data_IF_348335973681
#
_entry.id   IF_348335973681
#
_cell.length_a   1.000
_cell.length_b   1.000
_cell.length_c   1.000
_cell.angle_alpha   90.00
_cell.angle_beta   90.00
_cell.angle_gamma   90.00
#
_symmetry.space_group_name_H-M   'P 1'
#
loop_
_entity.id
_entity.type
_entity.pdbx_description
1 polymer ?
#
# COMPACT_ATOMS: atom_id res chain seq x y z
N UNK A 1 18.75 5.75 22.56
CA UNK A 1 18.67 4.78 21.63
C UNK A 1 17.25 5.24 20.93
N UNK A 2 17.07 6.72 20.62
CA UNK A 2 15.74 7.22 20.07
C UNK A 2 15.78 7.83 18.48
N UNK A 3 17.28 7.32 18.02
CA UNK A 3 16.78 7.61 16.68
C UNK A 3 16.50 6.72 15.49
N UNK A 4 16.71 5.50 15.96
CA UNK A 4 16.70 4.80 14.88
C UNK A 4 14.83 4.21 15.21
N UNK A 5 14.20 4.80 15.84
CA UNK A 5 12.65 4.43 16.12
C UNK A 5 12.30 5.41 15.26
N UNK A 6 12.78 6.61 15.49
CA UNK A 6 11.96 7.97 14.55
C UNK A 6 12.04 7.61 13.08
N UNK A 7 13.05 7.23 12.52
CA UNK A 7 13.64 7.12 11.30
C UNK A 7 12.72 5.92 10.41
N UNK A 8 12.30 4.94 11.15
CA UNK A 8 11.53 3.88 11.04
C UNK A 8 10.17 4.78 10.58
N UNK A 9 10.17 5.26 11.76
CA UNK A 9 8.29 5.52 11.59
C UNK A 9 7.63 6.84 10.44
N UNK A 10 8.69 7.17 10.21
CA UNK A 10 8.85 8.22 8.83
C UNK A 10 9.24 7.62 7.44
N UNK A 11 10.03 6.59 8.01
CA UNK A 11 9.72 5.26 6.38
C UNK A 11 8.66 4.89 6.33
N UNK A 12 8.04 4.49 7.23
CA UNK A 12 6.37 3.94 7.27
C UNK A 12 5.46 5.00 6.69
N UNK A 13 5.43 6.08 7.39
CA UNK A 13 4.43 7.61 7.06
C UNK A 13 4.69 7.55 5.60
N UNK A 14 6.20 7.57 4.93
CA UNK A 14 6.71 7.78 3.68
C UNK A 14 5.88 6.95 2.41
N UNK A 15 5.57 5.51 3.72
CA UNK A 15 5.32 4.32 2.26
C UNK A 15 4.21 4.36 2.11
N UNK A 16 3.11 4.84 3.29
CA UNK A 16 1.53 4.69 3.83
C UNK A 16 0.83 6.08 2.42
N UNK A 17 1.84 6.84 3.18
CA UNK A 17 1.50 8.28 1.98
C UNK A 17 1.75 7.89 0.76
N UNK A 18 2.72 7.53 0.09
CA UNK A 18 2.32 7.71 -1.22
C UNK A 18 1.14 6.33 -1.82
N UNK A 19 1.36 5.54 -1.10
CA UNK A 19 0.50 4.30 -1.34
C UNK A 19 -1.37 5.34 -1.35
N UNK A 20 -1.25 5.84 -0.21
CA UNK A 20 -2.86 6.59 -0.07
C UNK A 20 -2.94 7.76 -1.29
N UNK A 21 -1.95 8.10 -1.59
CA UNK A 21 -2.18 8.96 -2.56
C UNK A 21 -2.18 8.34 -4.10
N UNK A 22 -1.60 7.27 -4.23
CA UNK A 22 -1.97 6.21 -5.07
C UNK A 22 -3.59 5.61 -4.99
N UNK A 23 -4.12 5.71 -4.50
CA UNK A 23 -5.33 5.15 -4.07
C UNK A 23 -6.42 6.34 -4.42
N UNK A 24 -6.15 8.04 -4.26
CA UNK A 24 -6.77 8.54 -4.23
C UNK A 24 -6.52 9.21 -5.68
N UNK A 25 -5.40 9.10 -6.53
CA UNK A 25 -5.18 9.59 -7.67
C UNK A 25 -4.94 8.52 -9.27
N UNK A 26 -5.28 7.51 -9.04
CA UNK A 26 -5.26 6.35 -9.43
C UNK A 26 -6.42 5.63 -9.50
N UNK A 27 -6.58 5.03 -8.49
CA UNK A 27 -7.63 3.50 -8.00
C UNK A 27 -8.94 4.07 -8.28
N UNK A 28 -8.80 4.94 -7.42
CA UNK A 28 -10.72 5.27 -6.72
C UNK A 28 -10.78 6.46 -7.52
N UNK A 29 -10.04 6.56 -8.75
CA UNK A 29 -10.38 7.75 -9.60
C UNK A 29 -11.61 7.71 -10.07
N UNK A 30 -12.42 6.03 -10.55
CA UNK A 30 -13.50 5.40 -10.84
C UNK A 30 -14.86 6.07 -9.89
N UNK A 31 -14.34 6.25 -8.81
CA UNK A 31 -15.78 6.34 -7.74
C UNK A 31 -16.12 7.50 -7.66
N UNK A 32 -15.30 8.11 -8.69
CA UNK A 32 -15.57 10.26 -8.28
C UNK A 32 -16.78 10.42 -9.57
N UNK A 33 -17.37 11.27 -8.75
CA UNK A 33 -18.79 11.86 -9.72
C UNK A 33 -18.05 12.26 -11.47
N UNK A 34 -18.40 12.12 -12.37
CA UNK A 34 -17.67 12.01 -13.56
C UNK A 34 -17.73 13.47 -13.74
N UNK A 35 -18.83 14.26 -13.34
CA UNK A 35 -18.73 16.05 -13.08
C UNK A 35 -17.33 16.74 -12.72
N UNK A 36 -17.05 16.02 -11.87
CA UNK A 36 -15.58 16.63 -10.82
C UNK A 36 -14.17 16.22 -12.06
N UNK A 37 -14.28 15.17 -12.92
CA UNK A 37 -13.04 14.72 -13.78
C UNK A 37 -12.89 14.31 -15.03
N UNK A 38 -14.08 14.42 -15.43
CA UNK A 38 -14.68 13.77 -17.09
C UNK A 38 -14.29 14.80 -18.09
N UNK A 39 -15.11 15.87 -17.90
CA UNK A 39 -14.53 17.11 -18.42
C UNK A 39 -13.27 17.97 -18.83
N UNK A 40 -12.76 18.40 -20.03
CA UNK A 40 -11.55 19.34 -19.66
C UNK A 40 -11.27 19.99 -18.88
N UNK A 41 -12.51 21.36 -18.52
CA UNK A 41 -12.86 22.53 -17.87
C UNK A 41 -12.66 21.88 -16.19
N UNK A 42 -13.00 20.31 -16.14
CA UNK A 42 -13.81 20.08 -15.09
C UNK A 42 -12.30 20.08 -13.64
N UNK A 43 -12.21 20.57 -12.22
CA UNK A 43 -11.41 20.58 -11.33
C UNK A 43 -10.45 19.73 -11.10
N UNK A 44 -11.13 18.47 -11.19
CA UNK A 44 -9.43 16.99 -11.03
C UNK A 44 -9.64 16.44 -12.46
N UNK A 45 -9.77 17.16 -13.76
CA UNK A 45 -9.53 16.66 -15.26
C UNK A 45 -7.93 16.47 -14.91
N UNK A 46 -7.38 16.89 -14.46
CA UNK A 46 -5.74 16.45 -14.13
C UNK A 46 -5.33 15.03 -13.49
N UNK A 47 -6.88 14.08 -12.99
CA UNK A 47 -6.86 12.92 -12.87
C UNK A 47 -6.70 12.22 -14.25
N UNK A 48 -7.19 12.33 -15.04
CA UNK A 48 -7.72 11.48 -16.33
C UNK A 48 -6.00 11.60 -17.11
N UNK A 49 -5.66 13.10 -17.24
CA UNK A 49 -4.52 13.11 -17.85
C UNK A 49 -3.01 12.19 -17.03
N UNK A 50 -2.86 12.38 -15.65
CA UNK A 50 -2.40 11.46 -14.67
C UNK A 50 -2.01 9.86 -15.21
N UNK A 51 -3.37 9.39 -15.16
CA UNK A 51 -3.76 8.11 -15.71
C UNK A 51 -3.56 7.54 -16.89
N UNK A 52 -3.75 8.75 -17.97
CA UNK A 52 -2.80 8.53 -19.50
C UNK A 52 -1.71 8.90 -19.50
N UNK A 53 -0.52 9.58 -18.46
CA UNK A 53 0.78 9.16 -18.25
C UNK A 53 1.04 8.27 -17.94
N UNK A 54 0.10 7.49 -16.40
CA UNK A 54 0.77 6.04 -15.61
C UNK A 54 0.56 5.23 -17.19
N UNK A 55 -0.48 5.53 -17.88
CA UNK A 55 -0.64 3.84 -18.71
C UNK A 55 -0.08 4.20 -19.93
N UNK A 56 0.76 5.72 -20.66
CA UNK A 56 1.53 5.30 -21.67
C UNK A 56 2.85 4.96 -20.93
N UNK A 57 3.38 5.21 -19.80
CA UNK A 57 4.22 4.82 -19.15
C UNK A 57 4.45 3.41 -19.16
N UNK A 58 3.75 2.96 -17.77
CA UNK A 58 3.75 1.64 -17.57
C UNK A 58 3.26 0.39 -18.10
N UNK A 59 2.35 0.89 -19.69
CA UNK A 59 1.89 -0.43 -20.26
C UNK A 59 1.00 -1.07 -19.17
N UNK A 60 0.19 -0.90 -17.84
CA UNK A 60 -0.04 -1.41 -17.27
C UNK A 60 -1.91 -1.74 -17.75
N UNK A 61 -1.96 -3.30 -17.53
CA UNK A 61 -3.80 -3.29 -17.95
C UNK A 61 -4.71 -3.72 -17.14
N UNK A 62 -4.33 -3.21 -16.02
CA UNK A 62 -5.21 -3.23 -15.27
C UNK A 62 -6.02 -2.00 -15.66
N UNK A 63 -5.44 -1.06 -15.22
CA UNK A 63 -5.86 0.51 -15.54
C UNK A 63 -6.76 0.65 -16.59
N UNK A 64 -6.36 -0.41 -18.00
CA UNK A 64 -7.47 0.01 -19.22
C UNK A 64 -8.77 -0.32 -19.20
N UNK A 65 -9.52 1.11 -20.11
CA UNK A 65 -10.75 1.18 -19.76
C UNK A 65 -11.34 0.09 -20.78
N UNK A 66 -11.09 -0.75 -21.76
CA UNK A 66 -11.36 -1.64 -22.43
C UNK A 66 -12.53 -2.86 -21.96
N UNK A 67 -13.44 -3.27 -22.11
CA UNK A 67 -14.13 -4.51 -21.88
C UNK A 67 -13.85 -6.05 -22.66
N UNK A 68 -12.81 -5.81 -23.31
CA UNK A 68 -11.40 -7.14 -23.47
C UNK A 68 -10.56 -7.44 -22.34
N UNK A 69 -10.33 -6.62 -21.41
CA UNK A 69 -9.54 -7.14 -19.93
C UNK A 69 -11.05 -7.55 -19.48
N UNK A 70 -12.17 -7.54 -19.42
CA UNK A 70 -13.11 -7.95 -18.26
C UNK A 70 -12.77 -9.41 -17.34
N UNK A 71 -11.89 -10.24 -17.59
CA UNK A 71 -11.62 -11.47 -16.37
C UNK A 71 -10.56 -10.25 -15.29
N UNK A 72 -10.14 -9.49 -15.58
CA UNK A 72 -9.81 -8.54 -14.38
C UNK A 72 -11.02 -7.77 -13.55
N UNK A 73 -11.83 -7.27 -14.49
CA UNK A 73 -12.98 -6.29 -14.17
C UNK A 73 -13.78 -7.14 -12.86
N UNK A 74 -13.89 -7.67 -12.93
CA UNK A 74 -15.28 -8.44 -11.90
C UNK A 74 -14.48 -8.25 -10.12
N UNK A 75 -12.95 -9.07 -10.03
CA UNK A 75 -12.16 -9.55 -9.27
C UNK A 75 -11.90 -8.19 -8.47
N UNK A 76 -11.03 -7.16 -9.42
CA UNK A 76 -10.44 -5.64 -9.17
C UNK A 76 -11.60 -5.01 -8.69
N UNK A 77 -12.55 -4.71 -9.53
CA UNK A 77 -13.65 -4.17 -8.75
C UNK A 77 -14.18 -4.05 -7.35
N UNK A 78 -13.99 -5.69 -6.76
CA UNK A 78 -13.90 -6.31 -5.48
C UNK A 78 -12.85 -5.97 -4.78
N UNK A 79 -11.58 -5.61 -5.22
CA UNK A 79 -10.62 -5.37 -4.52
C UNK A 79 -10.66 -3.76 -4.33
N UNK A 80 -10.73 -2.60 -5.64
CA UNK A 80 -11.23 -1.74 -5.18
C UNK A 80 -12.00 -1.10 -4.26
N UNK A 81 -13.55 -2.02 -4.09
CA UNK A 81 -14.14 -1.54 -2.94
C UNK A 81 -13.57 -2.25 -1.42
N UNK A 82 -12.76 -3.03 -1.38
CA UNK A 82 -12.29 -3.09 -0.62
C UNK A 82 -11.12 -2.34 0.42
N UNK A 83 -10.57 -2.03 -0.91
CA UNK A 83 -9.21 -0.65 -1.54
C UNK A 83 -10.39 0.34 -0.37
N UNK A 84 -11.49 1.02 -1.02
CA UNK A 84 -11.90 2.20 -0.61
C UNK A 84 -12.63 2.26 0.52
N UNK A 85 -13.34 0.81 0.92
CA UNK A 85 -13.73 0.98 2.61
C UNK A 85 -13.30 0.59 3.80
N UNK A 86 -11.68 -0.32 3.36
CA UNK A 86 -10.97 -0.67 4.18
C UNK A 86 -9.92 0.22 4.18
N UNK A 87 -8.93 -0.06 3.31
CA UNK A 87 -7.48 0.05 2.72
C UNK A 87 -6.98 1.80 3.08
N UNK A 88 -8.14 2.62 2.68
CA UNK A 88 -8.40 3.75 2.24
C UNK A 88 -8.41 4.59 3.83
N UNK A 89 -9.66 4.28 4.75
CA UNK A 89 -9.71 4.81 5.59
C UNK A 89 -8.47 4.35 6.84
N UNK A 90 -7.48 2.99 6.98
CA UNK A 90 -6.65 2.62 7.31
C UNK A 90 -5.89 3.28 6.84
N UNK A 91 -5.12 3.76 5.31
CA UNK A 91 -4.05 4.52 5.32
C UNK A 91 -4.27 6.06 5.61
N UNK A 92 -5.44 6.66 6.08
CA UNK A 92 -5.41 8.00 6.05
C UNK A 92 -5.37 8.19 7.86
N UNK A 93 -6.23 6.79 8.41
CA UNK A 93 -5.54 6.75 9.74
C UNK A 93 -4.19 6.31 10.49
N UNK A 94 -3.62 6.17 9.68
CA UNK A 94 -2.04 5.74 9.69
C UNK A 94 -0.96 6.75 9.25
N UNK A 95 -1.85 7.68 8.46
CA UNK A 95 -0.56 8.56 8.04
C UNK A 95 -1.51 9.86 9.35
N UNK A 96 -2.35 10.05 9.26
CA UNK A 96 -2.69 11.02 10.41
C UNK A 96 -2.34 10.45 11.82
N UNK A 97 -1.96 9.30 12.15
CA UNK A 97 -1.50 9.04 13.74
C UNK A 97 -0.10 9.42 13.86
N UNK A 98 0.95 8.72 12.26
CA UNK A 98 2.44 8.69 11.90
C UNK A 98 2.88 10.22 11.76
N UNK A 99 2.32 11.39 11.58
CA UNK A 99 2.46 12.68 11.38
C UNK A 99 2.24 13.13 12.28
N UNK A 100 0.94 13.12 13.40
CA UNK A 100 0.67 13.53 14.45
C UNK A 100 2.25 14.08 15.70
N UNK A 101 2.75 15.07 15.84
CA UNK A 101 3.57 14.85 17.20
C UNK A 101 2.89 14.37 18.38
N UNK A 102 1.91 14.37 18.44
CA UNK A 102 1.51 13.81 20.08
C UNK A 102 2.08 12.80 20.80
N UNK A 103 2.81 11.90 19.84
CA UNK A 103 3.00 10.36 20.40
C UNK A 103 3.84 10.54 21.66
N UNK A 104 4.45 11.24 21.80
CA UNK A 104 5.64 11.23 22.99
C UNK A 104 5.85 12.14 23.43
N UNK A 105 4.73 12.50 24.85
CA UNK A 105 4.70 13.47 25.78
C UNK A 105 4.73 13.12 27.41
N UNK A 106 3.51 12.71 27.55
CA UNK A 106 2.77 12.03 28.71
C UNK A 106 2.56 10.19 28.53
N UNK A 107 3.65 9.94 29.22
CA UNK A 107 4.12 8.02 28.80
C UNK A 107 2.68 7.65 30.29
N UNK A 108 1.21 8.08 29.79
CA UNK A 108 0.11 6.78 30.27
C UNK A 108 -0.19 6.00 29.27
N UNK A 109 -1.10 4.91 30.14
CA UNK A 109 -1.76 3.79 29.29
C UNK A 109 -2.19 4.13 28.10
N UNK A 110 -2.86 5.08 28.23
CA UNK A 110 -3.28 5.35 26.91
C UNK A 110 -2.48 5.56 25.42
N UNK A 111 -1.30 5.75 25.55
CA UNK A 111 -0.17 6.00 24.97
C UNK A 111 -0.26 4.50 24.60
N UNK A 112 -0.04 3.28 25.11
CA UNK A 112 0.07 1.87 24.82
C UNK A 112 -0.99 1.40 23.99
N UNK A 113 -2.20 1.58 24.14
CA UNK A 113 -3.03 1.08 23.61
C UNK A 113 -3.33 1.99 22.10
N UNK A 114 -3.43 3.17 22.56
CA UNK A 114 -3.19 3.99 21.06
C UNK A 114 -2.01 3.43 20.36
N UNK A 115 -0.69 2.79 20.65
CA UNK A 115 0.69 2.33 19.57
C UNK A 115 -0.11 1.26 19.34
N UNK A 116 -0.67 0.10 20.19
CA UNK A 116 -1.08 -1.07 19.84
C UNK A 116 -2.00 -1.06 18.40
N UNK A 117 -2.96 -0.28 18.61
CA UNK A 117 -4.15 -0.03 18.15
C UNK A 117 -3.57 0.46 16.07
N UNK A 118 -2.26 1.36 16.13
CA UNK A 118 -1.35 1.76 15.12
C UNK A 118 -0.87 0.74 14.55
N UNK A 119 0.01 0.10 15.74
CA UNK A 119 0.50 -1.48 15.01
C UNK A 119 -0.26 -2.40 14.20
N UNK A 120 -1.50 -2.45 15.37
CA UNK A 120 -3.03 -3.36 14.24
C UNK A 120 -2.91 -3.15 12.69
N UNK A 121 -3.40 -1.34 12.90
CA UNK A 121 -3.36 -0.88 12.13
C UNK A 121 -2.78 -1.08 10.73
N UNK A 122 -1.78 -1.18 10.52
CA UNK A 122 -0.40 -1.10 10.10
C UNK A 122 -0.21 -2.53 9.28
N UNK A 123 -0.51 -3.30 10.23
CA UNK A 123 -0.52 -4.76 9.89
C UNK A 123 -1.40 -4.88 8.95
N UNK A 124 -2.87 -4.92 9.56
CA UNK A 124 -3.83 -5.26 8.30
C UNK A 124 -3.92 -4.68 7.03
N UNK A 125 -3.48 -3.12 7.04
CA UNK A 125 -3.14 -2.12 6.11
C UNK A 125 -2.19 -3.23 5.31
N UNK A 126 -0.61 -3.76 5.79
CA UNK A 126 0.14 -4.24 5.12
C UNK A 126 -0.31 -5.71 4.40
N UNK A 127 -1.08 -6.22 5.31
CA UNK A 127 -1.63 -7.36 4.82
C UNK A 127 -3.15 -7.49 3.15
N UNK A 128 -3.72 -6.46 3.81
CA UNK A 128 -4.15 -6.15 2.51
C UNK A 128 -3.66 -5.91 1.31
N UNK A 129 -2.53 -4.93 0.95
CA UNK A 129 -1.79 -4.63 0.20
C UNK A 129 -0.96 -5.59 -0.49
N UNK A 130 -0.57 -6.23 0.47
CA UNK A 130 0.15 -7.98 0.05
C UNK A 130 -0.91 -8.16 -0.83
N UNK A 131 -1.84 -8.90 -0.29
CA UNK A 131 -2.79 -9.70 -1.14
C UNK A 131 -3.34 -9.26 -2.52
N UNK A 132 -3.54 -8.03 -2.26
CA UNK A 132 -3.76 -6.69 -3.46
C UNK A 132 -2.67 -7.23 -4.89
N UNK A 133 -1.41 -7.22 -4.05
CA UNK A 133 -0.61 -7.01 -4.99
C UNK A 133 -0.46 -8.56 -5.76
N UNK A 134 -0.47 -9.71 -4.61
CA UNK A 134 -0.25 -11.02 -4.82
C UNK A 134 -1.03 -11.64 -6.10
N UNK A 135 -2.84 -10.69 -6.02
CA UNK A 135 -3.33 -11.44 -6.75
C UNK A 135 -3.27 -10.35 -8.32
N UNK A 136 -2.55 -9.51 -8.66
CA UNK A 136 -2.34 -8.89 -9.51
C UNK A 136 -1.34 -9.45 -9.83
N UNK A 137 -0.15 -10.37 -9.14
CA UNK A 137 0.99 -11.06 -9.57
C UNK A 137 -0.04 -11.87 -10.21
N UNK A 138 -0.50 -12.91 -10.03
CA UNK A 138 -1.59 -13.64 -10.22
C UNK A 138 -2.15 -13.95 -11.87
N UNK A 139 -2.73 -12.84 -11.62
CA UNK A 139 -3.70 -12.36 -12.91
C UNK A 139 -2.73 -12.03 -14.06
N UNK A 140 -1.26 -11.49 -14.00
CA UNK A 140 -0.58 -11.20 -14.83
C UNK A 140 0.07 -12.77 -14.71
N UNK A 141 -0.04 -13.38 -14.38
CA UNK A 141 1.19 -15.02 -14.24
C UNK A 141 0.23 -15.92 -15.20
N UNK A 142 -1.27 -15.49 -15.29
CA UNK A 142 -2.15 -15.54 -16.15
C UNK A 142 -2.38 -15.35 -17.26
N UNK A 143 -1.79 -13.89 -17.58
CA UNK A 143 -2.48 -13.47 -19.18
C UNK A 143 -0.90 -14.00 -19.79
N UNK A 144 -1.77 -14.71 -21.17
CA UNK A 144 -0.82 -15.22 -22.28
C UNK A 144 -0.58 -13.86 -22.82
N UNK A 145 1.09 -14.42 -23.81
CA UNK A 145 1.89 -13.44 -24.44
C UNK A 145 1.23 -12.67 -25.49
N UNK A 146 -0.08 -13.00 -25.69
CA UNK A 146 -0.87 -12.22 -26.94
C UNK A 146 -1.24 -10.96 -26.29
N UNK A 147 -1.46 -10.89 -25.14
CA UNK A 147 -1.88 -9.56 -24.17
C UNK A 147 -1.00 -8.97 -23.84
N UNK A 148 0.32 -9.45 -23.40
CA UNK A 148 0.93 -8.52 -22.74
C UNK A 148 2.48 -9.27 -23.30
N UNK A 149 3.58 -8.33 -23.67
CA UNK A 149 4.62 -8.75 -24.11
C UNK A 149 5.57 -9.56 -22.78
N UNK A 150 6.50 -10.58 -23.08
CA UNK A 150 7.55 -11.08 -21.92
C UNK A 150 8.20 -9.77 -21.31
N UNK A 151 8.67 -8.88 -21.67
CA UNK A 151 9.51 -8.23 -21.05
C UNK A 151 8.46 -7.07 -20.17
N UNK A 152 7.67 -6.67 -20.62
CA UNK A 152 6.16 -6.02 -20.06
C UNK A 152 5.80 -6.25 -18.78
N UNK A 153 5.58 -7.91 -19.38
CA UNK A 153 5.08 -8.95 -17.93
C UNK A 153 5.98 -8.53 -16.61
N UNK A 154 7.24 -8.95 -17.09
CA UNK A 154 8.38 -8.87 -16.36
C UNK A 154 8.65 -7.52 -15.26
N UNK A 155 8.34 -7.00 -16.36
CA UNK A 155 8.63 -5.35 -15.48
C UNK A 155 7.50 -4.94 -14.68
N UNK A 156 6.18 -5.37 -14.86
CA UNK A 156 4.87 -5.35 -14.13
C UNK A 156 4.95 -5.82 -12.79
N UNK A 157 5.44 -7.43 -13.30
CA UNK A 157 5.67 -8.22 -11.93
C UNK A 157 6.86 -7.78 -10.93
N UNK A 158 8.09 -7.59 -11.22
CA UNK A 158 9.33 -7.46 -10.67
C UNK A 158 9.06 -5.55 -10.41
N UNK A 159 8.68 -4.95 -10.58
CA UNK A 159 8.60 -3.38 -11.00
C UNK A 159 7.45 -2.43 -10.21
N UNK A 160 6.61 -3.20 -10.47
CA UNK A 160 5.35 -2.55 -10.24
C UNK A 160 4.51 -3.71 -8.72
N UNK A 161 4.30 -4.74 -9.35
CA UNK A 161 3.47 -5.84 -8.35
C UNK A 161 4.52 -6.26 -7.31
N UNK A 162 5.33 -6.83 -7.58
CA UNK A 162 6.30 -7.65 -6.16
C UNK A 162 7.83 -7.60 -6.62
N UNK A 163 7.93 -5.66 -6.02
CA UNK A 163 9.01 -5.10 -6.42
C UNK A 163 10.13 -5.63 -5.25
N UNK A 164 9.87 -6.93 -3.93
CA UNK A 164 10.26 -7.23 -2.87
C UNK A 164 11.11 -8.73 -3.59
N UNK A 165 10.77 -9.43 -4.88
CA UNK A 165 11.19 -10.09 -5.25
C UNK A 165 12.29 -10.05 -6.55
N UNK A 166 13.63 -9.10 -5.66
CA UNK A 166 14.85 -9.12 -6.14
C UNK A 166 15.65 -10.21 -6.41
N UNK A 167 15.30 -11.05 -7.03
CA UNK A 167 16.04 -12.15 -7.69
C UNK A 167 16.75 -11.01 -9.03
N UNK A 168 18.43 -10.78 -8.64
CA UNK A 168 19.26 -10.53 -9.39
C UNK A 168 19.01 -10.34 -11.21
N UNK A 169 18.52 -9.58 -12.06
CA UNK A 169 18.92 -8.85 -13.35
C UNK A 169 18.43 -8.28 -13.58
N UNK A 170 19.60 -7.39 -13.91
CA UNK A 170 19.99 -6.16 -14.28
C UNK A 170 18.83 -5.70 -14.77
N UNK A 171 18.08 -4.17 -14.20
CA UNK A 171 17.32 -3.29 -14.93
C UNK A 171 18.18 -2.22 -15.30
N UNK A 172 17.33 -1.89 -16.53
CA UNK A 172 18.22 -0.61 -17.32
C UNK A 172 17.26 0.87 -16.50
N UNK A 173 17.83 1.69 -16.44
CA UNK A 173 18.43 2.66 -15.87
C UNK A 173 16.75 3.99 -16.35
N UNK A 174 15.67 3.70 -15.22
CA UNK A 174 14.49 4.60 -15.25
C UNK A 174 14.46 5.45 -13.80
N UNK A 175 14.94 6.17 -13.47
CA UNK A 175 14.77 6.82 -11.81
C UNK A 175 13.94 6.44 -11.38
N UNK A 176 12.54 6.42 -12.24
CA UNK A 176 10.85 6.96 -11.62
C UNK A 176 10.54 5.30 -10.74
N UNK A 177 11.17 3.80 -11.21
CA UNK A 177 10.69 3.01 -11.16
C UNK A 177 11.47 2.56 -9.54
N UNK A 178 12.39 3.43 -9.33
CA UNK A 178 13.17 2.92 -7.68
C UNK A 178 12.07 3.71 -6.43
N UNK A 179 11.21 4.59 -6.88
CA UNK A 179 10.94 5.07 -5.50
C UNK A 179 9.39 3.61 -5.43
N UNK A 180 9.16 3.73 -6.32
CA UNK A 180 8.18 2.15 -6.20
C UNK A 180 8.44 0.92 -5.88
N UNK A 181 9.40 0.67 -6.55
CA UNK A 181 10.34 -0.79 -5.91
C UNK A 181 10.77 -0.54 -4.40
N UNK A 182 11.19 0.61 -3.63
CA UNK A 182 11.15 0.39 -2.95
C UNK A 182 9.91 0.44 -1.55
N UNK A 183 8.54 0.21 -2.19
CA UNK A 183 7.15 0.57 -1.58
C UNK A 183 6.79 -1.03 -1.03
N UNK A 184 6.87 -1.89 -2.23
CA UNK A 184 6.03 -3.51 -1.71
C UNK A 184 7.01 -4.07 -0.81
N UNK A 185 8.59 -3.95 -0.93
CA UNK A 185 9.76 -4.61 0.05
C UNK A 185 9.29 -3.75 1.25
N UNK A 186 8.87 -2.48 1.42
CA UNK A 186 8.71 -1.81 2.71
C UNK A 186 7.31 -1.97 3.76
N UNK A 187 6.37 -2.69 2.63
CA UNK A 187 5.13 -3.21 3.28
C UNK A 187 4.88 -4.28 3.75
N UNK A 188 5.56 -5.18 3.32
CA UNK A 188 6.17 -6.73 3.67
C UNK A 188 6.83 -6.66 5.22
N UNK A 189 8.31 -6.06 5.15
CA UNK A 189 8.85 -5.57 6.03
C UNK A 189 7.86 -4.83 7.25
N UNK A 190 7.34 -4.37 6.84
CA UNK A 190 6.11 -3.15 7.72
C UNK A 190 5.28 -4.61 8.33
N UNK A 191 5.03 -5.16 7.76
CA UNK A 191 3.75 -6.22 8.28
C UNK A 191 4.48 -6.69 9.56
N UNK A 192 6.16 -7.71 8.84
CA UNK A 192 6.89 -8.47 9.82
C UNK A 192 6.79 -8.04 10.82
N UNK A 193 7.52 -6.29 10.76
CA UNK A 193 8.13 -5.54 12.10
C UNK A 193 6.76 -5.32 12.91
N UNK A 194 5.62 -5.42 12.73
CA UNK A 194 4.85 -4.57 13.23
C UNK A 194 3.70 -5.84 14.03
N UNK A 195 3.64 -7.17 13.48
CA UNK A 195 3.59 -8.64 14.10
C UNK A 195 4.33 -8.44 15.27
N UNK A 196 6.11 -8.58 14.78
CA UNK A 196 6.93 -8.52 15.84
C UNK A 196 6.71 -7.68 17.04
N UNK A 197 6.58 -6.44 16.81
CA UNK A 197 5.89 -5.61 18.21
C UNK A 197 4.46 -5.89 18.80
N UNK A 198 3.54 -6.21 17.86
CA UNK A 198 2.08 -6.93 18.78
C UNK A 198 2.36 -8.14 19.73
N UNK A 199 3.55 -9.01 19.09
CA UNK A 199 3.77 -10.33 19.92
C UNK A 199 4.26 -10.03 20.87
N UNK A 200 5.45 -9.38 21.01
CA UNK A 200 6.20 -8.53 21.92
C UNK A 200 5.52 -7.90 22.81
N UNK A 201 4.48 -7.32 22.82
CA UNK A 201 3.59 -6.47 23.58
C UNK A 201 2.51 -7.41 24.27
N UNK A 202 1.82 -8.37 23.62
CA UNK A 202 1.22 -9.27 24.51
C UNK A 202 1.83 -10.29 24.97
N UNK A 203 3.67 -10.55 24.88
CA UNK A 203 4.19 -11.74 25.95
C UNK A 203 3.98 -10.59 26.97
N UNK A 204 4.59 -9.29 26.87
CA UNK A 204 4.62 -8.29 27.96
C UNK A 204 3.64 -8.42 29.05
N UNK A 205 2.56 -7.87 28.29
CA UNK A 205 1.23 -7.66 29.28
C UNK A 205 0.42 -9.46 30.09
N UNK A 206 1.17 -10.26 29.16
CA UNK A 206 0.97 -11.58 30.10
C UNK A 206 1.59 -11.64 31.06
N UNK A 207 2.98 -11.48 31.03
CA UNK A 207 4.08 -11.54 31.83
C UNK A 207 3.93 -10.43 33.24
N UNK A 208 3.40 -9.66 32.78
CA UNK A 208 2.61 -8.59 33.94
C UNK A 208 1.26 -9.21 34.89
N UNK A 209 0.25 -9.53 33.85
CA UNK A 209 -0.80 -10.38 34.61
C UNK A 209 -0.49 -11.71 35.99
N UNK A 210 0.35 -12.71 35.18
CA UNK A 210 1.28 -13.41 35.94
C UNK A 210 1.20 -12.93 37.47
N UNK A 211 2.41 -11.73 37.48
CA UNK A 211 3.01 -11.26 38.33
C UNK A 211 1.88 -10.28 39.12
N UNK A 212 0.61 -10.29 38.73
CA UNK A 212 -0.03 -9.56 39.25
C UNK A 212 -1.07 -10.66 40.37
N UNK A 213 -0.94 -12.12 40.28
CA UNK A 213 -1.91 -12.82 40.68
C UNK A 213 -0.86 -13.62 41.90
N UNK A 214 0.18 -13.69 41.80
CA UNK A 214 1.43 -13.91 42.84
C UNK A 214 1.18 -13.69 43.89
N UNK A 215 0.72 -11.58 43.85
CA UNK A 215 0.69 -11.08 45.20
C UNK A 215 -0.70 -10.78 45.27
#
# INVERSE_FOLDING_TARGET
MSSSKHRRDWAYLAIIAVQLAGMVLLDLVGFYPKALYAKPAAPLHFLVTLRRFYLRTTGDPFFHASPAANHAAAWMRGFLYVELFVQLPLAAFLVYRLASRRRSRNGRDDDAAAAAAVELAALAFACLTFMGSVACCAELAAMGSRRLSPDLKSRLLYGTYLPFAIFRKQLPSVSFIVVRNLMGSAAAVMAVDMFARLHLRFRASQSQDVKAKDN
#
